data_IF_662239581144
#
_entry.id   IF_662239581144
#
_cell.length_a   1.000
_cell.length_b   1.000
_cell.length_c   1.000
_cell.angle_alpha   90.00
_cell.angle_beta   90.00
_cell.angle_gamma   90.00
#
_symmetry.space_group_name_H-M   'P 1'
#
loop_
_entity.id
_entity.type
_entity.pdbx_description
1 polymer ?
#
# COMPACT_ATOMS: atom_id res chain seq x y z
N UNK A 1 -24.73 1.37 1.44
CA UNK A 1 -22.97 1.27 1.83
C UNK A 1 -22.88 2.00 3.44
N UNK A 2 -21.92 1.42 3.99
CA UNK A 2 -21.60 1.80 5.22
C UNK A 2 -20.77 2.91 5.13
N UNK A 3 -20.80 3.66 6.38
CA UNK A 3 -20.12 4.51 6.40
C UNK A 3 -17.86 4.02 6.32
N UNK A 4 -17.74 2.71 6.66
CA UNK A 4 -16.65 2.41 6.39
C UNK A 4 -16.40 1.53 5.14
N UNK A 5 -17.11 1.00 4.31
CA UNK A 5 -16.85 0.82 2.97
C UNK A 5 -16.74 2.48 2.36
N UNK A 6 -17.13 3.23 2.63
CA UNK A 6 -17.29 4.28 2.03
C UNK A 6 -15.55 5.48 2.15
N UNK A 7 -15.68 5.08 3.14
CA UNK A 7 -14.29 5.88 3.65
C UNK A 7 -13.18 4.63 3.00
N UNK A 8 -12.84 3.61 3.35
CA UNK A 8 -11.95 2.95 2.62
C UNK A 8 -11.68 3.11 0.78
N UNK A 9 -13.32 3.04 0.02
CA UNK A 9 -13.34 2.88 -1.10
C UNK A 9 -12.37 4.77 -1.51
N UNK A 10 -12.78 5.68 -1.00
CA UNK A 10 -12.24 6.68 -0.82
C UNK A 10 -10.52 6.84 -0.95
N UNK A 11 -10.01 6.43 0.33
CA UNK A 11 -8.48 6.43 0.47
C UNK A 11 -8.15 5.58 -0.54
N UNK A 12 -9.01 4.10 -1.40
CA UNK A 12 -8.17 3.56 -2.18
C UNK A 12 -8.18 4.27 -3.45
N UNK A 13 -9.48 4.83 -3.74
CA UNK A 13 -9.14 5.70 -4.89
C UNK A 13 -7.90 7.10 -4.80
N UNK A 14 -8.14 7.26 -3.77
CA UNK A 14 -6.56 8.38 -3.42
C UNK A 14 -5.58 7.60 -3.96
N UNK A 15 -5.23 6.59 -3.30
CA UNK A 15 -4.03 6.04 -3.57
C UNK A 15 -3.81 5.42 -5.34
N UNK A 16 -4.99 5.16 -5.66
CA UNK A 16 -4.73 4.34 -7.47
C UNK A 16 -4.43 6.31 -7.77
N UNK A 17 -4.74 7.14 -7.56
CA UNK A 17 -4.01 8.52 -8.29
C UNK A 17 -2.79 8.98 -7.71
N UNK A 18 -2.82 8.80 -6.69
CA UNK A 18 -1.16 8.85 -6.52
C UNK A 18 -0.23 7.96 -7.33
N UNK A 19 -0.79 6.50 -7.55
CA UNK A 19 -0.33 5.36 -8.29
C UNK A 19 0.39 6.07 -10.10
N UNK A 20 -0.77 7.05 -10.13
CA UNK A 20 -1.04 7.69 -11.90
C UNK A 20 -0.36 8.52 -11.57
N UNK A 21 -0.54 9.54 -10.68
CA UNK A 21 0.93 10.99 -10.70
C UNK A 21 1.72 10.25 -10.92
N UNK A 22 2.10 9.30 -9.94
CA UNK A 22 3.60 8.74 -9.87
C UNK A 22 4.31 8.42 -11.47
N UNK A 23 3.28 7.68 -11.92
CA UNK A 23 3.66 7.03 -13.58
C UNK A 23 3.95 8.15 -14.61
N UNK A 24 3.44 9.08 -14.36
CA UNK A 24 3.98 10.36 -15.06
C UNK A 24 4.76 11.11 -14.81
N UNK A 25 5.66 11.56 -13.71
CA UNK A 25 6.86 11.73 -13.23
C UNK A 25 7.80 11.86 -14.03
N UNK A 26 8.36 11.11 -14.36
CA UNK A 26 9.23 10.60 -15.41
C UNK A 26 9.09 11.61 -16.33
N UNK A 27 8.18 11.54 -16.73
CA UNK A 27 8.10 12.37 -18.12
C UNK A 27 8.26 14.07 -17.94
N UNK A 28 8.30 14.65 -16.94
CA UNK A 28 8.43 15.82 -16.21
C UNK A 28 9.79 15.87 -15.94
N UNK A 29 11.23 14.80 -16.15
CA UNK A 29 12.37 14.60 -15.35
C UNK A 29 12.40 14.81 -14.19
N UNK A 30 11.36 14.45 -13.21
CA UNK A 30 11.05 14.34 -11.83
C UNK A 30 11.52 13.14 -11.28
N UNK A 31 12.56 12.72 -11.37
CA UNK A 31 13.47 11.47 -10.89
C UNK A 31 13.87 11.41 -9.44
N UNK A 32 13.78 12.20 -8.80
CA UNK A 32 14.45 12.55 -6.85
C UNK A 32 13.72 11.18 -6.17
N UNK A 33 14.10 10.00 -6.37
CA UNK A 33 13.29 8.60 -5.83
C UNK A 33 13.68 8.71 -4.82
N UNK A 34 14.25 9.18 -3.80
CA UNK A 34 14.02 9.19 -2.49
C UNK A 34 13.31 9.96 -2.03
N UNK A 35 13.12 11.79 -2.20
CA UNK A 35 12.47 12.47 -1.68
C UNK A 35 11.05 12.06 -2.11
N UNK A 36 10.74 11.14 -3.56
CA UNK A 36 9.47 10.77 -4.15
C UNK A 36 9.03 10.00 -2.93
N UNK A 37 9.91 8.49 -3.08
CA UNK A 37 9.54 7.37 -1.83
C UNK A 37 9.35 7.76 -0.48
N UNK A 38 9.83 8.84 -0.44
CA UNK A 38 9.35 9.54 1.17
C UNK A 38 8.16 10.38 1.47
N UNK A 39 7.60 11.13 0.57
CA UNK A 39 6.59 11.67 0.51
C UNK A 39 5.35 10.41 0.04
N UNK A 40 5.32 9.61 -0.28
CA UNK A 40 4.31 8.47 -0.61
C UNK A 40 4.14 7.79 0.61
N UNK A 41 5.22 7.53 1.43
CA UNK A 41 5.35 6.83 2.88
C UNK A 41 4.62 7.60 3.95
N UNK A 42 5.02 9.06 3.50
CA UNK A 42 4.09 9.81 4.61
C UNK A 42 2.77 9.85 4.33
N UNK A 43 2.21 10.15 2.85
CA UNK A 43 1.27 10.31 2.48
C UNK A 43 -0.26 9.39 2.76
N UNK A 44 0.80 8.21 2.78
CA UNK A 44 -0.28 6.59 2.83
C UNK A 44 -0.29 6.67 4.22
N UNK A 45 0.81 7.34 5.38
CA UNK A 45 0.57 7.07 7.03
C UNK A 45 -0.53 8.29 7.24
N UNK A 46 -0.36 9.34 6.53
CA UNK A 46 -1.88 10.64 6.87
C UNK A 46 -2.68 10.17 6.19
N UNK A 47 -3.29 9.30 4.91
CA UNK A 47 -4.16 8.38 4.57
C UNK A 47 -4.82 7.18 5.64
N UNK A 48 -3.92 6.41 6.59
CA UNK A 48 -4.42 5.40 7.09
C UNK A 48 -4.55 5.78 8.16
N UNK A 49 -4.01 6.77 8.34
CA UNK A 49 -4.52 7.65 10.19
C UNK A 49 -5.69 7.97 9.79
N UNK A 50 -6.24 8.54 8.75
CA UNK A 50 -7.57 9.43 8.13
C UNK A 50 -8.85 8.06 8.60
N UNK A 51 -8.28 7.15 7.95
CA UNK A 51 -8.93 5.69 7.83
C UNK A 51 -9.11 5.03 9.24
N UNK A 52 -8.40 5.18 9.87
CA UNK A 52 -8.25 4.63 11.39
C UNK A 52 -9.08 5.23 12.51
N UNK A 53 -9.16 7.18 12.11
CA UNK A 53 -9.90 7.84 12.63
C UNK A 53 -11.53 7.44 12.43
N UNK A 54 -11.66 7.78 11.32
CA UNK A 54 -13.07 7.54 10.53
C UNK A 54 -13.99 6.27 11.17
N UNK A 55 -13.23 5.38 11.18
CA UNK A 55 -13.46 3.52 11.21
C UNK A 55 -12.75 2.84 12.04
N UNK A 56 -12.66 3.87 13.50
CA UNK A 56 -12.82 3.08 14.69
C UNK A 56 -13.67 2.51 15.18
N UNK A 57 -14.99 2.64 14.98
CA UNK A 57 -16.53 2.35 15.74
C UNK A 57 -16.54 0.70 15.28
N UNK A 58 -15.79 0.42 13.84
CA UNK A 58 -15.79 -1.07 13.56
C UNK A 58 -14.51 -1.93 13.95
N UNK A 59 -14.10 -1.62 15.11
CA UNK A 59 -12.84 -2.36 15.41
C UNK A 59 -11.73 -2.83 14.29
N UNK A 60 -11.42 -1.99 13.66
CA UNK A 60 -10.82 -2.37 12.49
C UNK A 60 -9.06 -1.80 12.68
N UNK A 61 -8.25 -2.08 13.13
CA UNK A 61 -6.86 -2.00 13.81
C UNK A 61 -6.12 -2.09 12.39
N UNK A 62 -6.38 -2.35 10.84
CA UNK A 62 -5.74 -2.29 9.85
C UNK A 62 -5.03 -0.85 9.07
N UNK A 63 -5.61 0.00 9.48
CA UNK A 63 -5.12 1.52 8.51
C UNK A 63 -4.18 2.08 9.62
N UNK A 64 -4.32 1.62 11.39
CA UNK A 64 -3.09 1.69 12.40
C UNK A 64 -2.08 0.75 12.12
N UNK A 65 -2.01 -0.42 11.79
CA UNK A 65 -0.87 -1.21 11.56
C UNK A 65 -0.04 -1.02 10.17
N UNK A 66 -1.27 -0.48 9.40
CA UNK A 66 -0.39 0.48 7.83
C UNK A 66 -0.14 1.72 8.23
N UNK A 67 -0.48 2.86 8.84
CA UNK A 67 0.49 3.71 9.64
C UNK A 67 1.28 3.87 9.96
N UNK A 68 1.42 2.94 11.02
CA UNK A 68 2.61 2.77 11.88
C UNK A 68 4.03 2.25 10.73
N UNK A 69 3.59 1.20 9.99
CA UNK A 69 4.66 0.75 8.86
C UNK A 69 5.07 1.52 7.99
N UNK A 70 4.25 2.45 7.87
CA UNK A 70 4.73 3.29 6.47
C UNK A 70 5.44 4.54 6.84
N UNK A 71 5.17 4.54 8.70
CA UNK A 71 5.93 5.59 9.35
C UNK A 71 7.13 5.35 9.78
N UNK A 72 7.45 4.06 10.21
CA UNK A 72 8.44 3.29 10.19
C UNK A 72 9.39 3.20 9.19
N UNK A 73 8.76 2.74 8.02
CA UNK A 73 9.64 2.47 7.09
C UNK A 73 10.32 4.15 6.29
N UNK A 74 9.53 5.10 5.99
CA UNK A 74 9.64 6.25 6.23
C UNK A 74 10.70 6.96 6.79
N UNK A 75 10.49 6.79 8.38
CA UNK A 75 11.77 7.23 9.29
C UNK A 75 13.19 6.85 8.99
N UNK A 76 13.25 4.97 8.85
CA UNK A 76 14.38 4.48 8.51
C UNK A 76 14.71 4.99 7.05
N UNK A 77 13.50 4.91 6.08
CA UNK A 77 14.25 5.93 4.37
C UNK A 77 15.17 6.95 4.62
N UNK A 78 15.29 8.07 5.75
CA UNK A 78 15.83 9.22 6.18
C UNK A 78 17.35 9.17 6.40
N UNK A 79 17.87 8.18 6.64
CA UNK A 79 18.87 7.67 6.98
C UNK A 79 19.62 7.59 6.01
N UNK A 80 18.68 6.59 4.86
CA UNK A 80 19.21 6.12 3.52
C UNK A 80 19.97 7.06 2.40
N UNK A 81 20.82 7.10 1.88
CA UNK A 81 21.31 7.68 0.77
C UNK A 81 20.20 7.30 -0.95
N UNK A 82 19.91 6.26 -0.46
CA UNK A 82 18.95 5.56 -2.06
C UNK A 82 19.77 5.64 -3.52
N UNK A 83 20.97 5.94 -2.99
CA UNK A 83 21.83 6.18 -4.41
C UNK A 83 21.94 4.18 -4.55
N UNK A 84 22.21 3.53 -3.70
CA UNK A 84 22.31 2.50 -3.90
C UNK A 84 20.54 1.34 -3.99
N UNK A 85 20.64 1.26 -5.55
CA UNK A 85 19.20 0.35 -5.58
C UNK A 85 18.56 -0.60 -4.43
N UNK A 86 19.74 -1.48 -4.19
CA UNK A 86 19.08 -2.42 -2.45
C UNK A 86 18.55 -1.81 -1.79
N UNK A 87 18.70 -0.57 -1.32
CA UNK A 87 18.75 0.29 -0.28
C UNK A 87 17.19 0.52 -0.56
N UNK A 88 16.66 0.99 -1.55
CA UNK A 88 15.28 0.96 -1.90
C UNK A 88 14.13 -0.34 -1.84
N UNK A 89 15.01 -1.25 -2.82
CA UNK A 89 14.63 -2.42 -2.80
C UNK A 89 14.39 -3.84 -1.81
N UNK A 90 14.99 -3.23 -0.49
CA UNK A 90 15.32 -3.47 0.82
C UNK A 90 14.11 -3.36 1.81
N UNK A 91 13.83 -1.82 1.27
CA UNK A 91 13.01 -1.12 2.19
C UNK A 91 11.28 -1.14 1.54
N UNK A 92 11.09 -1.50 0.10
CA UNK A 92 9.57 -1.88 -0.50
C UNK A 92 9.42 -3.06 0.09
N UNK A 93 10.60 -3.64 0.26
CA UNK A 93 10.33 -5.62 0.30
C UNK A 93 9.83 -5.52 1.99
N UNK A 94 10.79 -4.75 2.82
CA UNK A 94 10.42 -4.83 4.23
C UNK A 94 9.01 -4.37 4.69
N UNK A 95 8.71 -3.21 4.07
CA UNK A 95 7.06 -2.67 3.91
C UNK A 95 6.39 -3.51 3.52
N UNK A 96 6.51 -4.34 2.28
CA UNK A 96 5.06 -5.38 1.64
C UNK A 96 5.18 -6.10 2.52
N UNK A 97 6.53 -6.70 2.99
CA UNK A 97 6.28 -8.18 4.10
C UNK A 97 5.48 -7.41 5.18
N UNK A 98 5.64 -6.31 6.24
CA UNK A 98 4.98 -5.94 6.90
C UNK A 98 3.50 -5.70 7.19
N UNK A 99 3.48 -5.01 5.53
CA UNK A 99 1.81 -5.12 5.70
C UNK A 99 1.21 -5.94 5.18
N UNK A 100 1.75 -7.52 4.30
CA UNK A 100 1.61 -8.77 3.93
C UNK A 100 1.20 -9.40 5.67
N UNK A 101 1.61 -9.03 6.64
CA UNK A 101 1.38 -9.50 8.10
C UNK A 101 0.20 -8.63 8.40
N UNK A 102 0.18 -7.39 8.57
CA UNK A 102 -1.30 -6.77 8.98
C UNK A 102 -2.12 -6.90 8.35
N UNK A 103 -2.20 -7.05 6.79
CA UNK A 103 -3.84 -8.19 6.30
C UNK A 103 -3.79 -9.28 6.21
N UNK A 104 -2.79 -10.22 7.01
CA UNK A 104 -3.03 -11.79 7.15
C UNK A 104 -3.80 -11.76 8.63
N UNK A 105 -3.41 -10.70 9.79
CA UNK A 105 -4.14 -10.53 10.86
C UNK A 105 -5.68 -10.08 10.70
N UNK A 106 -6.17 -9.23 9.93
CA UNK A 106 -7.54 -9.40 9.79
C UNK A 106 -7.89 -10.34 8.68
N UNK A 107 -7.52 -10.94 7.86
CA UNK A 107 -7.70 -12.22 7.19
C UNK A 107 -7.78 -13.44 8.04
N UNK A 108 -7.42 -13.58 9.15
CA UNK A 108 -7.28 -14.38 10.34
C UNK A 108 -8.51 -14.44 10.89
N UNK A 109 -9.03 -13.02 11.10
CA UNK A 109 -10.10 -12.76 11.66
C UNK A 109 -11.69 -12.92 10.77
N UNK A 110 -11.60 -12.44 9.74
CA UNK A 110 -12.68 -13.19 8.45
C UNK A 110 -12.69 -14.87 8.75
N UNK A 111 -11.12 -15.92 8.74
CA UNK A 111 -11.22 -17.41 8.66
C UNK A 111 -12.86 -17.69 9.87
N UNK A 112 -12.32 -17.35 11.41
CA UNK A 112 -12.61 -17.43 12.14
C UNK A 112 -14.28 -17.68 12.69
N UNK A 113 -14.34 -16.29 11.50
CA UNK A 113 -16.11 -16.13 11.20
C UNK A 113 -16.61 -16.92 10.49
N UNK A 114 -15.81 -17.79 9.63
CA UNK A 114 -16.33 -18.72 7.94
C UNK A 114 -16.88 -17.71 6.97
N UNK A 115 -16.68 -16.47 6.90
CA UNK A 115 -17.16 -15.14 6.17
C UNK A 115 -16.25 -15.63 4.45
N UNK A 116 -17.22 -15.16 3.68
CA UNK A 116 -17.05 -15.77 2.42
C UNK A 116 -15.43 -14.63 1.48
N UNK A 117 -15.57 -13.57 2.58
CA UNK A 117 -14.68 -12.74 2.09
C UNK A 117 -13.29 -13.31 2.44
N UNK A 118 -13.11 -14.25 3.36
CA UNK A 118 -11.74 -14.97 3.10
C UNK A 118 -11.05 -15.48 2.38
N UNK A 119 -11.62 -16.22 1.49
CA UNK A 119 -10.95 -16.54 0.38
C UNK A 119 -10.40 -15.59 -0.81
N UNK A 120 -11.13 -14.27 -0.79
CA UNK A 120 -10.68 -13.20 -1.59
C UNK A 120 -9.65 -12.53 -1.05
N UNK A 121 -9.94 -12.16 0.46
CA UNK A 121 -8.25 -11.97 1.02
C UNK A 121 -6.93 -12.59 1.21
N UNK A 122 -7.01 -13.47 1.08
CA UNK A 122 -6.29 -14.29 0.50
C UNK A 122 -5.52 -14.69 -0.38
N UNK A 123 -6.39 -14.46 -1.94
CA UNK A 123 -6.02 -14.53 -3.10
C UNK A 123 -5.70 -12.57 -3.51
N UNK A 124 -6.14 -11.85 -2.87
CA UNK A 124 -5.74 -10.27 -2.92
C UNK A 124 -4.28 -10.41 -2.04
N UNK A 125 -4.10 -10.86 -1.07
CA UNK A 125 -2.80 -10.87 -0.28
C UNK A 125 -1.51 -11.84 -1.29
N UNK A 126 -1.65 -12.50 -1.51
CA UNK A 126 -1.14 -13.06 -2.50
C UNK A 126 -0.40 -12.64 -3.46
N UNK A 127 -1.18 -12.01 -4.80
CA UNK A 127 -1.51 -10.91 -5.40
C UNK A 127 -0.28 -9.91 -4.74
N UNK A 128 -0.59 -9.09 -3.71
CA UNK A 128 0.13 -8.14 -3.41
C UNK A 128 1.31 -8.62 -2.88
N UNK A 129 2.10 -9.76 -2.05
CA UNK A 129 3.15 -10.19 -2.32
C UNK A 129 4.04 -10.56 -3.25
N UNK A 130 3.42 -10.78 -4.55
CA UNK A 130 3.97 -11.16 -5.46
C UNK A 130 4.52 -9.66 -6.36
N UNK A 131 3.29 -9.07 -6.33
CA UNK A 131 3.75 -7.58 -6.74
C UNK A 131 4.85 -7.09 -5.93
N UNK A 132 4.88 -6.83 -4.88
CA UNK A 132 6.23 -6.48 -3.48
C UNK A 132 7.02 -6.96 -4.36
N UNK A 133 7.41 -8.33 -4.34
CA UNK A 133 8.51 -8.66 -4.36
C UNK A 133 8.92 -9.04 -5.94
N UNK A 134 7.68 -8.81 -7.25
CA UNK A 134 8.66 -8.06 -8.43
C UNK A 134 8.83 -6.59 -8.81
N UNK A 135 8.39 -5.71 -7.75
CA UNK A 135 8.59 -4.38 -7.88
C UNK A 135 10.22 -4.36 -6.86
N UNK A 136 10.52 -4.95 -5.77
CA UNK A 136 11.75 -5.01 -5.61
C UNK A 136 12.67 -5.31 -6.52
N UNK A 137 12.38 -6.43 -6.93
CA UNK A 137 13.59 -7.01 -8.42
C UNK A 137 13.20 -5.56 -9.16
N UNK A 138 12.78 -5.50 -9.97
CA UNK A 138 12.61 -4.34 -10.64
C UNK A 138 12.92 -2.91 -10.42
N UNK A 139 13.43 -2.58 -8.82
CA UNK A 139 14.18 -1.08 -8.47
C UNK A 139 15.74 -1.81 -8.38
N UNK A 140 16.24 -2.81 -9.42
CA UNK A 140 17.83 -2.81 -9.91
C UNK A 140 18.23 -1.59 -10.94
N UNK A 141 16.89 -1.41 -11.61
CA UNK A 141 17.07 -0.63 -12.92
C UNK A 141 17.43 0.85 -12.71
N UNK A 142 17.63 1.39 -13.83
CA UNK A 142 17.58 3.07 -13.82
C UNK A 142 16.61 3.67 -13.23
N UNK A 143 16.87 4.91 -12.61
CA UNK A 143 15.70 5.86 -11.61
C UNK A 143 14.62 6.16 -12.33
N UNK A 144 15.17 6.56 -13.89
CA UNK A 144 13.42 6.43 -14.47
C UNK A 144 12.26 5.70 -14.41
N UNK A 145 13.39 3.91 -14.75
CA UNK A 145 12.29 2.96 -14.41
C UNK A 145 12.29 2.60 -13.13
N UNK A 146 12.94 3.03 -11.85
CA UNK A 146 12.36 2.88 -10.48
C UNK A 146 11.03 3.73 -9.86
N UNK A 147 11.21 4.72 -10.61
CA UNK A 147 9.84 5.87 -9.99
C UNK A 147 8.80 5.20 -11.07
N UNK A 148 8.69 4.97 -12.75
CA UNK A 148 7.29 4.12 -12.94
C UNK A 148 6.96 2.93 -12.17
N UNK A 149 8.54 2.05 -11.60
CA UNK A 149 7.96 0.52 -10.93
C UNK A 149 6.93 0.77 -9.85
N UNK A 150 7.40 1.81 -8.95
CA UNK A 150 6.75 2.68 -7.86
C UNK A 150 5.48 2.95 -7.99
N UNK A 151 5.73 3.31 -9.40
CA UNK A 151 4.06 4.27 -9.28
C UNK A 151 3.23 2.89 -9.90
N UNK A 152 3.44 1.83 -10.65
CA UNK A 152 2.87 0.64 -10.64
C UNK A 152 2.68 0.03 -9.61
N UNK A 153 3.40 -0.13 -9.16
CA UNK A 153 3.09 -1.02 -7.58
C UNK A 153 1.88 -0.43 -6.97
N UNK A 154 2.26 0.84 -6.42
CA UNK A 154 1.19 1.72 -6.03
C UNK A 154 -0.28 1.80 -6.32
N UNK A 155 0.06 1.61 -7.79
CA UNK A 155 -1.46 1.73 -8.42
C UNK A 155 -2.00 0.54 -8.14
N UNK A 156 -1.44 -0.68 -8.38
CA UNK A 156 -1.84 -2.04 -8.45
C UNK A 156 -2.31 -2.40 -7.05
N UNK A 157 -1.80 -1.99 -5.99
CA UNK A 157 -2.21 -1.95 -4.54
C UNK A 157 -3.39 -1.23 -4.19
N UNK A 158 -3.26 0.01 -4.99
CA UNK A 158 -4.96 0.50 -4.38
C UNK A 158 -5.81 0.15 -5.33
N UNK A 159 -5.81 -0.72 -6.41
CA UNK A 159 -6.62 -1.72 -6.85
C UNK A 159 -7.23 -2.72 -6.03
N UNK A 160 -5.90 -3.33 -6.01
CA UNK A 160 -6.63 -4.39 -5.08
C UNK A 160 -7.03 -4.16 -3.60
N UNK A 161 -6.54 -3.02 -2.87
CA UNK A 161 -7.46 -2.56 -1.35
C UNK A 161 -9.09 -2.31 -2.19
N UNK A 162 -9.53 -1.60 -3.14
CA UNK A 162 -10.24 -1.02 -3.81
C UNK A 162 -11.27 -2.49 -3.65
N UNK A 163 -11.12 -4.09 -4.01
CA UNK A 163 -11.60 -4.70 -4.37
C UNK A 163 -12.38 -5.10 -3.16
N UNK A 164 -11.93 -5.17 -1.55
CA UNK A 164 -12.48 -5.61 -0.71
C UNK A 164 -13.57 -4.68 -0.21
N UNK A 165 -13.64 -3.41 -0.46
CA UNK A 165 -14.86 -2.70 -0.16
C UNK A 165 -16.03 -2.86 -0.86
N UNK A 166 -15.76 -2.73 -2.45
CA UNK A 166 -16.67 -3.14 -3.15
C UNK A 166 -17.71 -4.40 -3.45
N UNK A 167 -16.66 -5.72 -3.04
CA UNK A 167 -17.04 -6.88 -2.93
C UNK A 167 -18.06 -6.91 -1.78
N UNK A 168 -17.87 -6.46 -0.61
CA UNK A 168 -18.55 -5.84 0.98
C UNK A 168 -19.57 -5.08 0.64
N UNK A 169 -19.89 -4.13 -0.32
CA UNK A 169 -20.67 -3.47 -0.74
C UNK A 169 -21.87 -4.77 -1.59
N UNK A 170 -21.27 -4.98 -2.71
CA UNK A 170 -21.92 -5.85 -3.79
C UNK A 170 -22.41 -6.96 -3.02
N UNK A 171 -22.01 -7.47 -1.95
CA UNK A 171 -22.33 -8.52 -1.08
C UNK A 171 -24.11 -8.60 0.41
N UNK A 172 -23.65 -7.20 0.40
CA UNK A 172 -24.51 -6.37 1.33
C UNK A 172 -25.44 -5.93 0.74
#
# INVERSE_FOLDING_TARGET
MKLKQKVDMIIDAILIVIGIVMLMLPTFKITDIKNLFFTIMILYAILNFIQFILTRKSKDYEGLYTMLISLGIGFVGLFFSFNNPFQLAASVLSWTTLMGIAKLIKTNYYNDRRDRMYKLRIFTLIAFMVLGLLTSINLYYETSVQVVVLGFFFYTHGILELIDPLVKYLLS
#
